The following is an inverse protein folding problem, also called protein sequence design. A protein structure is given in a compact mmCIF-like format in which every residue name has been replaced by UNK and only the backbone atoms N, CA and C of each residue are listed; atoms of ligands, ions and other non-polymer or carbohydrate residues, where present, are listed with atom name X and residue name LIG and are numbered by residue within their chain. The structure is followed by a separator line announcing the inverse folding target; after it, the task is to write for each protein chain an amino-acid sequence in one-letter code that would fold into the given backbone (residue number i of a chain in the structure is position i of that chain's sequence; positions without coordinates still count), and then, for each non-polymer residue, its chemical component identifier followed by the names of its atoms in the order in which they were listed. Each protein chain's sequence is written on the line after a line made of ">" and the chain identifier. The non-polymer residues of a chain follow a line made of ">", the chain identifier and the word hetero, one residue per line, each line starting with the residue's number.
data_IF_395825735278
#
_entry.id   IF_395825735278
#
_cell.length_a   1.000
_cell.length_b   1.000
_cell.length_c   1.000
_cell.angle_alpha   90.00
_cell.angle_beta   90.00
_cell.angle_gamma   90.00
#
_symmetry.space_group_name_H-M   'P 1'
#
loop_
_entity.id
_entity.type
_entity.pdbx_description
1 polymer ?
#
# COMPACT_ATOMS: atom_id res chain seq x y z
N UNK A 1 9.28 -9.32 30.16
CA UNK A 1 8.32 -9.36 29.06
C UNK A 1 6.54 -9.30 29.62
N UNK A 2 5.96 -8.29 29.09
CA UNK A 2 4.76 -8.65 29.61
C UNK A 2 3.89 -9.57 28.94
N UNK A 3 2.93 -10.22 29.60
CA UNK A 3 1.71 -10.83 28.55
C UNK A 3 0.47 -10.44 27.89
N UNK A 4 0.57 -10.32 27.27
CA UNK A 4 -1.12 -9.89 26.93
C UNK A 4 -2.50 -10.67 27.05
N UNK A 5 -3.03 -11.12 27.33
CA UNK A 5 -4.31 -11.43 27.26
C UNK A 5 -4.87 -11.53 26.70
N UNK A 6 -5.43 -12.43 25.27
CA UNK A 6 -6.33 -12.35 23.94
C UNK A 6 -7.11 -13.37 24.12
N UNK A 7 -8.47 -12.47 23.91
CA UNK A 7 -9.68 -13.49 23.61
C UNK A 7 -9.53 -13.65 22.18
N UNK A 8 -9.63 -15.30 21.96
CA UNK A 8 -9.58 -15.52 20.43
C UNK A 8 -11.46 -16.05 20.49
N UNK A 9 -11.65 -15.43 19.14
CA UNK A 9 -12.86 -15.84 18.65
C UNK A 9 -12.99 -16.89 18.18
N UNK A 10 -14.36 -17.63 18.21
CA UNK A 10 -14.57 -19.04 17.14
C UNK A 10 -14.26 -18.57 15.49
N UNK A 11 -13.49 -19.36 15.40
CA UNK A 11 -13.24 -19.56 13.77
C UNK A 11 -12.87 -20.74 12.99
N UNK A 12 -13.60 -21.17 11.87
CA UNK A 12 -12.68 -22.41 10.80
C UNK A 12 -11.26 -21.75 10.55
N UNK A 13 -10.53 -23.03 11.08
CA UNK A 13 -8.99 -22.53 10.47
C UNK A 13 -9.05 -23.95 9.19
N UNK A 14 -8.34 -23.16 8.13
CA UNK A 14 -7.90 -23.58 6.81
C UNK A 14 -6.61 -24.89 7.06
N UNK A 15 -6.29 -25.68 6.58
CA UNK A 15 -5.18 -26.88 6.62
C UNK A 15 -4.12 -25.65 6.13
N UNK A 16 -2.80 -26.23 6.80
CA UNK A 16 -1.52 -24.98 6.64
C UNK A 16 -0.22 -25.71 6.98
N UNK A 17 0.84 -25.81 6.45
CA UNK A 17 2.04 -26.52 6.76
C UNK A 17 2.99 -24.96 7.46
N UNK A 18 2.92 -25.47 8.98
CA UNK A 18 3.94 -24.69 9.51
C UNK A 18 5.37 -25.33 10.36
N UNK A 19 6.58 -24.64 10.11
CA UNK A 19 7.59 -24.88 11.23
C UNK A 19 7.51 -24.83 12.47
N UNK A 20 7.44 -25.82 13.39
CA UNK A 20 7.73 -25.97 14.88
C UNK A 20 8.66 -26.15 15.09
N UNK A 21 9.77 -26.20 15.74
CA UNK A 21 10.82 -26.33 16.43
C UNK A 21 11.91 -26.81 15.44
N UNK A 22 11.81 -26.46 14.08
CA UNK A 22 12.72 -26.74 13.10
C UNK A 22 12.37 -27.99 12.65
N UNK A 23 11.06 -28.51 12.97
CA UNK A 23 10.36 -29.66 12.32
C UNK A 23 8.76 -28.65 11.43
N UNK A 24 8.63 -29.15 9.79
CA UNK A 24 7.66 -28.69 9.25
C UNK A 24 6.50 -30.06 9.66
N UNK A 25 5.21 -29.24 10.51
CA UNK A 25 4.42 -29.85 10.85
C UNK A 25 2.84 -29.30 9.81
N UNK A 26 2.25 -30.68 9.49
CA UNK A 26 1.11 -29.73 8.30
C UNK A 26 -0.12 -30.29 9.61
N UNK A 27 -0.57 -28.48 9.29
CA UNK A 27 -1.86 -28.81 10.26
C UNK A 27 -3.43 -28.93 9.53
N UNK A 28 -3.75 -29.99 10.18
CA UNK A 28 -5.29 -30.20 9.32
C UNK A 28 -6.37 -28.97 10.16
N UNK A 29 -7.24 -28.67 8.86
CA UNK A 29 -8.11 -28.17 9.00
C UNK A 29 -8.93 -28.15 10.10
N UNK A 30 -9.97 -27.32 11.01
CA UNK A 30 -10.21 -27.48 11.93
C UNK A 30 -10.83 -26.60 12.67
N UNK A 31 -12.18 -26.91 13.13
CA UNK A 31 -12.79 -25.40 13.98
C UNK A 31 -12.34 -24.99 15.54
N UNK A 32 -11.77 -23.88 15.58
CA UNK A 32 -11.45 -23.22 16.61
C UNK A 32 -12.01 -22.73 17.61
N UNK A 33 -12.66 -23.53 18.69
CA UNK A 33 -13.14 -22.65 19.58
C UNK A 33 -12.59 -21.73 20.44
N UNK A 34 -13.76 -20.33 21.06
CA UNK A 34 -13.61 -19.16 21.59
C UNK A 34 -13.04 -19.64 22.62
N UNK A 35 -11.66 -19.17 23.11
CA UNK A 35 -10.82 -19.17 24.23
C UNK A 35 -10.24 -17.96 24.63
N UNK A 36 -9.66 -17.88 25.77
CA UNK A 36 -8.51 -16.89 26.23
C UNK A 36 -6.82 -17.31 26.15
N UNK A 37 -6.04 -16.50 25.33
CA UNK A 37 -4.61 -16.99 25.60
C UNK A 37 -3.49 -16.28 25.87
N UNK A 38 -2.68 -16.24 26.54
CA UNK A 38 -1.40 -15.40 27.23
C UNK A 38 -0.68 -15.09 25.78
N UNK A 39 -0.48 -13.89 25.20
CA UNK A 39 0.77 -13.98 24.20
C UNK A 39 1.62 -13.11 24.66
N UNK A 40 2.86 -13.59 24.03
CA UNK A 40 4.00 -12.56 24.61
C UNK A 40 3.35 -10.98 24.15
N UNK A 41 3.71 -10.10 24.51
CA UNK A 41 3.83 -8.13 24.22
C UNK A 41 4.79 -8.45 23.65
N UNK A 42 4.35 -7.99 22.16
CA UNK A 42 6.03 -8.08 21.12
C UNK A 42 6.38 -7.04 21.79
N UNK A 43 5.32 -5.50 22.47
CA UNK A 43 6.44 -4.42 22.51
C UNK A 43 6.68 -3.11 21.30
N UNK A 44 6.75 -3.60 19.99
CA UNK A 44 7.33 -3.08 19.45
C UNK A 44 5.89 -2.27 18.53
N UNK A 45 5.94 -1.10 18.34
CA UNK A 45 5.47 -0.72 17.28
C UNK A 45 5.43 -1.40 15.52
N UNK A 46 4.73 -1.78 15.07
CA UNK A 46 4.69 -2.58 14.06
C UNK A 46 5.51 -1.84 12.55
N UNK A 47 6.74 -2.39 12.41
CA UNK A 47 7.85 -1.97 11.34
C UNK A 47 8.01 -0.94 10.93
N UNK A 48 6.73 0.22 10.78
CA UNK A 48 7.05 1.45 10.25
C UNK A 48 6.83 2.25 11.84
N UNK A 49 7.59 3.72 12.09
CA UNK A 49 7.37 4.29 13.05
C UNK A 49 6.33 5.01 12.78
N UNK A 50 5.64 5.18 14.03
CA UNK A 50 4.03 6.34 14.03
C UNK A 50 4.20 7.57 13.10
N UNK A 51 5.24 8.21 13.76
CA UNK A 51 6.19 9.43 12.58
C UNK A 51 6.05 9.44 11.26
N UNK A 52 5.97 7.77 10.92
CA UNK A 52 6.05 7.47 9.41
C UNK A 52 4.79 7.17 8.76
N UNK A 53 3.78 6.55 9.54
CA UNK A 53 2.90 5.87 9.35
C UNK A 53 1.84 7.39 8.43
N UNK A 54 2.05 8.44 8.77
CA UNK A 54 1.41 9.49 8.51
C UNK A 54 1.75 9.87 7.43
N UNK A 55 1.10 9.44 6.32
CA UNK A 55 1.30 10.08 4.97
C UNK A 55 0.37 11.77 5.05
N UNK A 56 0.93 12.86 5.51
CA UNK A 56 0.51 14.69 5.40
C UNK A 56 -0.76 14.66 4.70
N UNK A 57 -1.46 14.82 5.11
CA UNK A 57 -3.05 15.39 4.51
C UNK A 57 -2.57 16.02 3.12
N UNK A 58 -3.08 15.30 1.98
CA UNK A 58 -2.22 15.60 0.66
C UNK A 58 -3.57 17.06 0.58
N UNK A 59 -2.48 18.27 0.88
CA UNK A 59 -3.00 19.88 0.63
C UNK A 59 -3.63 19.73 -1.13
N UNK A 60 -4.90 19.90 -0.96
CA UNK A 60 -5.83 20.39 -2.42
C UNK A 60 -4.12 20.92 -3.43
N UNK A 61 -4.17 19.96 -4.48
CA UNK A 61 -3.50 20.93 -5.41
C UNK A 61 -1.77 20.40 -4.90
N UNK A 62 -1.62 19.23 -4.31
CA UNK A 62 -0.15 19.45 -3.86
C UNK A 62 0.74 18.33 -5.23
N UNK A 63 -0.10 17.88 -5.94
CA UNK A 63 0.22 17.28 -7.25
C UNK A 63 -0.26 18.58 -8.40
N UNK A 64 -0.41 19.41 -8.43
CA UNK A 64 -0.42 21.07 -9.03
C UNK A 64 -1.43 20.19 -10.47
N UNK A 65 -2.23 19.28 -9.93
CA UNK A 65 -3.28 18.76 -11.19
C UNK A 65 -4.48 18.94 -10.43
N UNK A 66 -5.44 19.92 -11.64
CA UNK A 66 -6.90 19.06 -10.89
C UNK A 66 -7.24 17.76 -11.68
N UNK A 67 -8.42 16.99 -11.10
CA UNK A 67 -9.11 15.88 -11.87
C UNK A 67 -10.07 16.23 -12.57
N UNK A 68 -10.66 17.52 -12.86
CA UNK A 68 -11.64 17.96 -13.83
C UNK A 68 -10.70 18.32 -15.23
N UNK A 69 -9.31 18.73 -15.40
CA UNK A 69 -9.02 18.66 -16.13
C UNK A 69 -8.55 17.60 -17.51
N UNK A 70 -8.23 17.68 -18.52
CA UNK A 70 -8.12 16.48 -19.74
C UNK A 70 -6.96 15.38 -18.95
N UNK A 71 -6.86 14.10 -19.39
CA UNK A 71 -5.91 13.08 -19.18
C UNK A 71 -4.66 13.82 -19.74
N UNK A 72 -4.24 14.01 -20.57
CA UNK A 72 -3.31 14.88 -21.29
C UNK A 72 -2.83 15.58 -20.81
N UNK A 73 -3.47 16.71 -20.41
CA UNK A 73 -2.96 17.97 -19.44
C UNK A 73 -2.19 17.65 -18.15
N UNK A 74 -3.02 16.63 -17.43
CA UNK A 74 -2.75 16.21 -16.00
C UNK A 74 -1.53 15.15 -15.99
N UNK A 75 -1.13 14.69 -17.08
CA UNK A 75 -0.38 13.06 -17.45
C UNK A 75 1.15 14.78 -17.60
N UNK A 76 0.96 15.29 -18.60
CA UNK A 76 2.08 16.56 -18.77
C UNK A 76 2.98 16.97 -17.58
N UNK A 77 1.68 17.71 -16.53
CA UNK A 77 2.12 18.26 -15.32
C UNK A 77 2.73 16.93 -14.58
N UNK A 78 2.13 15.20 -14.18
CA UNK A 78 2.68 14.02 -13.40
C UNK A 78 4.20 14.76 -14.09
N UNK A 79 4.67 14.54 -15.37
CA UNK A 79 5.44 13.99 -15.85
C UNK A 79 6.65 15.37 -15.40
N UNK A 80 6.23 16.17 -15.59
CA UNK A 80 7.29 17.47 -15.12
C UNK A 80 7.59 17.10 -13.40
N UNK A 81 6.56 16.78 -12.85
CA UNK A 81 6.76 16.58 -11.57
C UNK A 81 7.76 15.22 -11.23
N UNK A 82 7.46 14.29 -11.68
CA UNK A 82 8.18 12.77 -11.84
C UNK A 82 9.74 13.32 -11.98
N UNK A 83 9.96 13.79 -12.84
CA UNK A 83 11.38 14.50 -13.00
C UNK A 83 12.15 15.30 -12.45
N UNK A 84 11.37 16.35 -11.33
CA UNK A 84 11.50 16.89 -10.09
C UNK A 84 11.58 16.24 -8.80
N UNK A 85 10.55 15.68 -8.40
CA UNK A 85 10.29 15.19 -7.42
C UNK A 85 10.56 13.51 -6.80
N UNK A 86 10.51 12.69 -8.46
CA UNK A 86 10.98 11.20 -8.51
C UNK A 86 9.53 10.62 -8.68
N UNK A 87 9.86 9.49 -9.29
CA UNK A 87 8.50 8.83 -9.83
C UNK A 87 8.18 8.30 -8.16
N UNK A 88 8.35 7.49 -7.71
CA UNK A 88 7.82 7.13 -6.20
C UNK A 88 7.17 7.68 -5.12
N UNK A 89 7.62 8.85 -5.35
CA UNK A 89 7.14 9.90 -4.67
C UNK A 89 5.68 10.25 -5.33
N UNK A 90 5.98 10.73 -6.25
CA UNK A 90 4.48 11.13 -7.82
C UNK A 90 3.65 9.66 -7.23
N UNK A 91 3.59 8.53 -7.55
CA UNK A 91 2.87 7.24 -7.98
C UNK A 91 2.79 7.24 -6.32
N UNK A 92 3.20 7.56 -4.97
CA UNK A 92 3.10 7.44 -3.56
C UNK A 92 1.77 8.56 -3.29
N UNK A 93 1.84 9.77 -3.79
CA UNK A 93 0.91 10.61 -3.74
C UNK A 93 -0.22 10.15 -4.40
N UNK A 94 -0.43 9.27 -5.85
CA UNK A 94 -1.43 9.28 -6.22
C UNK A 94 -2.57 8.19 -5.66
N UNK A 95 -1.38 7.27 -5.16
CA UNK A 95 -2.21 6.14 -4.37
C UNK A 95 -2.99 6.42 -3.42
N UNK A 96 -2.10 7.57 -2.34
CA UNK A 96 -3.05 8.21 -1.78
C UNK A 96 -4.25 8.90 -1.98
N UNK A 97 -4.15 9.19 -3.01
CA UNK A 97 -5.52 10.39 -3.22
C UNK A 97 -6.43 9.01 -3.56
N UNK A 98 -6.16 8.28 -4.46
CA UNK A 98 -6.85 6.53 -4.93
C UNK A 98 -8.02 6.22 -3.41
N UNK A 99 -6.86 6.20 -2.49
CA UNK A 99 -7.68 5.51 -1.33
C UNK A 99 -8.26 6.83 -0.87
N UNK A 100 -8.39 7.78 -0.38
CA UNK A 100 -8.87 8.49 0.11
C UNK A 100 -10.12 9.20 -0.20
N UNK A 101 -10.48 8.62 -1.94
CA UNK A 101 -11.00 9.28 -2.37
C UNK A 101 -11.93 8.03 -2.78
N UNK A 102 -11.84 6.95 -2.52
CA UNK A 102 -12.01 5.72 -3.02
C UNK A 102 -13.72 5.22 -2.87
N UNK A 103 -14.56 5.92 -1.56
CA UNK A 103 -15.62 5.99 -1.47
C UNK A 103 -16.42 7.38 -1.26
N UNK A 104 -15.57 8.40 -1.16
CA UNK A 104 -16.37 9.76 -1.68
C UNK A 104 -16.27 10.14 -2.75
N UNK A 105 -15.29 10.16 -3.73
CA UNK A 105 -15.47 10.40 -5.14
C UNK A 105 -14.82 9.25 -6.10
N UNK A 106 -15.37 8.48 -6.28
CA UNK A 106 -15.11 7.18 -7.03
C UNK A 106 -14.49 7.31 -8.52
N UNK A 107 -15.19 8.35 -9.02
CA UNK A 107 -14.42 8.65 -10.44
C UNK A 107 -13.10 9.29 -10.39
N UNK A 108 -12.87 10.09 -9.28
CA UNK A 108 -11.17 11.12 -8.97
C UNK A 108 -10.52 9.74 -8.56
N UNK A 109 -10.86 9.06 -7.67
CA UNK A 109 -10.09 7.77 -7.18
C UNK A 109 -9.72 6.60 -8.83
N UNK A 110 -10.32 6.71 -9.53
CA UNK A 110 -10.08 5.91 -10.84
C UNK A 110 -9.19 7.16 -12.12
N UNK A 111 -9.19 7.92 -12.08
CA UNK A 111 -8.40 8.75 -12.71
C UNK A 111 -7.09 8.38 -11.98
N UNK A 112 -6.77 9.04 -10.75
CA UNK A 112 -5.82 9.13 -10.05
C UNK A 112 -5.07 7.26 -10.47
N UNK A 113 -5.61 6.10 -9.88
CA UNK A 113 -5.39 4.95 -10.33
C UNK A 113 -4.65 4.92 -11.92
N UNK A 114 -5.29 5.56 -12.44
CA UNK A 114 -4.99 5.15 -14.02
C UNK A 114 -3.47 6.33 -14.56
N UNK A 115 -3.83 7.34 -13.91
CA UNK A 115 -2.77 8.15 -13.55
C UNK A 115 -1.02 7.98 -12.63
N UNK A 116 -1.46 7.08 -11.92
CA UNK A 116 -0.51 6.46 -11.12
C UNK A 116 0.18 5.35 -12.04
N UNK A 117 -0.05 4.35 -12.98
CA UNK A 117 0.33 3.49 -13.78
C UNK A 117 0.39 4.39 -15.08
N UNK A 118 0.10 5.39 -15.40
CA UNK A 118 1.35 6.05 -16.06
C UNK A 118 2.52 6.15 -15.83
N UNK A 119 2.00 7.06 -15.01
CA UNK A 119 3.72 7.57 -14.55
C UNK A 119 4.92 6.38 -13.51
N UNK A 120 4.15 5.38 -13.47
CA UNK A 120 5.21 4.58 -12.87
C UNK A 120 5.43 3.67 -14.31
N UNK A 121 4.56 3.50 -15.52
CA UNK A 121 5.15 3.01 -16.69
C UNK A 121 6.22 3.85 -17.69
N UNK A 122 6.31 5.29 -17.31
CA UNK A 122 6.97 5.86 -18.22
C UNK A 122 7.94 6.37 -17.33
N UNK A 123 8.02 6.10 -16.11
CA UNK A 123 9.81 7.01 -15.90
C UNK A 123 10.16 5.88 -14.80
N UNK A 124 11.32 5.92 -14.78
CA UNK A 124 12.41 5.23 -13.81
C UNK A 124 13.16 6.30 -12.28
N UNK A 125 12.71 6.27 -10.90
CA UNK A 125 13.65 7.31 -10.94
C UNK A 125 13.04 8.81 -11.42
N UNK A 126 13.88 9.62 -11.85
CA UNK A 126 13.57 10.96 -12.28
C UNK A 126 14.24 10.93 -13.93
N UNK A 127 14.08 9.66 -14.46
CA UNK A 127 14.42 9.38 -15.86
C UNK A 127 13.51 8.98 -16.79
N UNK A 128 12.70 9.08 -17.63
CA UNK A 128 11.61 9.08 -18.66
C UNK A 128 12.51 7.88 -19.20
N UNK A 129 11.57 6.46 -19.17
CA UNK A 129 12.04 5.50 -20.24
C UNK A 129 10.82 4.91 -21.19
N UNK A 130 11.35 4.45 -22.34
CA UNK A 130 10.48 3.80 -23.14
C UNK A 130 9.69 2.62 -22.92
N UNK A 131 8.70 3.23 -22.94
CA UNK A 131 7.06 2.29 -21.95
C UNK A 131 7.38 0.97 -22.01
N UNK A 132 6.90 0.35 -20.46
CA UNK A 132 7.32 -1.02 -20.25
C UNK A 132 8.55 -1.47 -18.96
N UNK A 133 9.56 -0.36 -18.69
CA UNK A 133 10.52 -0.47 -18.04
C UNK A 133 9.79 0.06 -16.73
N UNK A 134 9.31 0.66 -16.36
CA UNK A 134 8.85 0.90 -15.25
C UNK A 134 8.09 0.03 -14.07
N UNK A 135 8.86 0.15 -13.35
CA UNK A 135 7.97 -0.65 -12.06
C UNK A 135 8.08 -2.52 -12.23
N UNK A 136 8.61 -3.01 -13.32
CA UNK A 136 8.02 -4.40 -13.66
C UNK A 136 9.98 -4.87 -12.85
N UNK A 137 10.05 -5.33 -11.86
CA UNK A 137 11.42 -5.99 -11.45
C UNK A 137 11.37 -7.16 -12.64
N UNK A 138 12.62 -7.48 -13.04
CA UNK A 138 13.36 -8.50 -13.72
C UNK A 138 13.52 -9.46 -12.63
N UNK A 139 12.41 -10.47 -12.62
CA UNK A 139 12.62 -11.75 -12.18
C UNK A 139 14.13 -12.81 -12.80
#
# INVERSE_FOLDING_TARGET
>A
MAKLTVRVRFYKRKAFTASRRGKIVRVRAASVRAHTKKVKDLGLPGRTPPSRRFVPPLKPGALGISFDETAGARRRKLAGKAKKVGEKAVVGRLRAIQVLTKNTSPSVSRKAKADAHYVAGAFVGKKRVPSGQGFRKRK
#
